data_IF_285501961452
#
_entry.id   IF_285501961452
#
_cell.length_a   1.000
_cell.length_b   1.000
_cell.length_c   1.000
_cell.angle_alpha   90.00
_cell.angle_beta   90.00
_cell.angle_gamma   90.00
#
_symmetry.space_group_name_H-M   'P 1'
#
loop_
_entity.id
_entity.type
_entity.pdbx_description
1 polymer ?
#
# COMPACT_ATOMS: atom_id res chain seq x y z
N UNK A 1 6.30 3.35 -26.01
CA UNK A 1 6.50 1.93 -25.76
C UNK A 1 4.99 1.78 -24.91
N UNK A 2 4.31 0.59 -24.55
CA UNK A 2 3.70 0.15 -24.17
C UNK A 2 3.71 0.57 -22.41
N UNK A 3 2.34 0.64 -22.06
CA UNK A 3 2.25 1.00 -20.66
C UNK A 3 2.30 -0.14 -19.98
N UNK A 4 3.21 -0.63 -19.00
CA UNK A 4 2.99 -1.56 -18.47
C UNK A 4 1.09 -2.25 -18.00
N UNK A 5 0.81 -3.28 -18.04
CA UNK A 5 -0.26 -4.00 -17.51
C UNK A 5 -0.26 -4.20 -16.11
N UNK A 6 -1.11 -2.88 -15.39
CA UNK A 6 -1.40 -3.11 -14.42
C UNK A 6 -2.31 -4.11 -14.03
N UNK A 7 -2.23 -4.61 -12.96
CA UNK A 7 -3.09 -6.04 -12.45
C UNK A 7 -3.67 -5.91 -11.20
N UNK A 8 -4.71 -5.73 -10.63
CA UNK A 8 -5.07 -5.32 -9.39
C UNK A 8 -5.50 -7.41 -8.67
N UNK A 9 -4.48 -7.88 -8.18
CA UNK A 9 -4.89 -8.95 -7.05
C UNK A 9 -5.15 -8.96 -5.57
N UNK A 10 -5.47 -9.76 -5.05
CA UNK A 10 -5.57 -10.02 -3.84
C UNK A 10 -4.09 -10.75 -2.90
N UNK A 11 -3.50 -9.60 -2.24
CA UNK A 11 -1.81 -10.05 -1.30
C UNK A 11 -2.11 -11.72 -1.04
N UNK A 12 -1.17 -11.96 -0.88
CA UNK A 12 -0.29 -13.19 -0.33
C UNK A 12 0.18 -12.85 0.67
N UNK A 13 1.09 -13.94 1.72
CA UNK A 13 1.70 -13.59 2.56
C UNK A 13 3.30 -13.24 2.01
N UNK A 14 3.46 -13.65 0.78
CA UNK A 14 4.37 -13.08 0.38
C UNK A 14 4.98 -11.82 -0.12
N UNK A 15 3.60 -10.94 -0.64
CA UNK A 15 3.70 -9.74 -0.59
C UNK A 15 4.06 -8.88 0.60
N UNK A 16 3.24 -9.27 1.60
CA UNK A 16 4.18 -8.68 3.22
C UNK A 16 5.06 -7.46 3.42
N UNK A 17 6.48 -8.71 3.08
CA UNK A 17 7.11 -7.72 3.45
C UNK A 17 7.82 -6.34 2.00
N UNK A 18 7.00 -6.75 0.82
CA UNK A 18 7.09 -5.64 0.17
C UNK A 18 5.62 -4.68 0.48
N UNK A 19 4.86 -5.11 1.10
CA UNK A 19 4.14 -3.94 1.30
C UNK A 19 4.79 -3.03 2.46
N UNK A 20 5.21 -4.18 3.59
CA UNK A 20 5.97 -3.14 4.78
C UNK A 20 7.01 -1.95 3.77
N UNK A 21 7.87 -2.11 2.95
CA UNK A 21 8.69 -1.61 2.38
C UNK A 21 8.02 -0.35 1.56
N UNK A 22 7.23 -0.20 0.92
CA UNK A 22 6.49 0.80 0.22
C UNK A 22 5.77 1.23 1.95
N UNK A 23 5.35 0.98 2.51
CA UNK A 23 4.97 1.79 3.80
C UNK A 23 5.88 2.55 3.94
N UNK A 24 7.24 2.18 4.66
CA UNK A 24 8.23 3.01 4.59
C UNK A 24 8.94 3.84 3.38
N UNK A 25 8.96 3.76 2.46
CA UNK A 25 9.62 4.64 1.24
C UNK A 25 8.36 5.55 0.91
N UNK A 26 7.36 5.68 1.20
CA UNK A 26 6.21 6.31 1.03
C UNK A 26 6.69 7.72 2.03
N UNK A 27 6.91 7.43 3.33
CA UNK A 27 6.76 8.50 4.71
C UNK A 27 8.67 8.76 4.92
N UNK A 28 9.61 7.88 4.75
CA UNK A 28 10.73 8.07 4.69
C UNK A 28 11.80 9.44 4.70
N UNK A 29 11.38 9.96 3.61
CA UNK A 29 11.41 11.51 3.04
C UNK A 29 10.82 12.71 4.03
N UNK A 30 9.71 12.29 4.29
CA UNK A 30 8.52 13.05 5.18
C UNK A 30 9.29 13.37 6.79
N UNK A 31 9.32 14.97 6.89
CA UNK A 31 9.94 15.66 8.33
C UNK A 31 9.49 14.95 9.03
N UNK A 32 8.06 14.91 9.32
CA UNK A 32 7.38 14.22 10.31
C UNK A 32 7.92 12.17 10.53
N UNK A 33 8.37 12.01 9.37
CA UNK A 33 8.28 10.56 10.12
C UNK A 33 10.15 10.25 9.90
N UNK A 34 10.82 11.51 9.56
CA UNK A 34 11.80 11.80 10.40
C UNK A 34 12.69 12.40 11.80
N UNK A 35 11.39 12.78 12.18
CA UNK A 35 11.07 13.23 13.42
C UNK A 35 10.76 12.54 14.67
N UNK A 36 9.84 11.16 14.75
CA UNK A 36 9.34 10.55 15.10
C UNK A 36 10.29 8.71 15.12
N UNK A 37 10.85 8.80 13.75
CA UNK A 37 11.32 7.55 13.93
C UNK A 37 12.88 8.16 13.04
N UNK A 38 13.72 8.44 14.13
CA UNK A 38 15.05 9.25 13.64
C UNK A 38 16.32 8.07 13.79
N UNK A 39 15.82 7.49 14.71
CA UNK A 39 16.93 5.83 14.65
C UNK A 39 16.74 5.19 13.23
N UNK A 40 17.76 4.80 12.83
CA UNK A 40 17.51 3.52 12.00
C UNK A 40 17.13 2.32 12.68
N UNK A 41 17.91 1.49 13.51
CA UNK A 41 17.25 0.69 14.31
C UNK A 41 15.84 0.94 14.84
N UNK A 42 15.37 1.58 14.40
CA UNK A 42 14.13 2.37 15.04
C UNK A 42 12.79 2.47 13.65
N UNK A 43 13.49 2.43 12.73
CA UNK A 43 12.86 2.25 11.45
C UNK A 43 13.08 0.62 10.78
N UNK A 44 14.06 -0.16 11.07
CA UNK A 44 13.87 -1.34 10.59
C UNK A 44 13.26 -2.38 11.68
N UNK A 45 12.99 -2.42 12.83
CA UNK A 45 12.14 -2.70 14.34
C UNK A 45 10.33 -2.32 13.15
N UNK A 46 9.95 -1.29 12.81
CA UNK A 46 8.91 -0.85 12.36
C UNK A 46 8.64 -1.41 11.17
N UNK A 47 9.74 -1.39 10.04
CA UNK A 47 9.80 -2.52 9.21
C UNK A 47 9.11 -3.95 9.51
N UNK A 48 9.63 -4.37 10.01
CA UNK A 48 8.98 -6.12 11.11
C UNK A 48 7.53 -5.90 11.35
N UNK A 49 7.46 -4.70 12.17
CA UNK A 49 5.61 -4.52 12.60
C UNK A 49 5.09 -4.57 11.38
N UNK A 50 5.53 -3.50 10.16
CA UNK A 50 4.49 -3.82 9.28
C UNK A 50 4.19 -4.64 8.49
N UNK A 51 5.91 -5.53 8.62
CA UNK A 51 5.45 -6.76 8.03
C UNK A 51 4.44 -7.61 8.50
N UNK A 52 4.26 -8.28 9.36
CA UNK A 52 3.97 -8.86 10.76
C UNK A 52 2.00 -8.02 10.36
N UNK A 53 2.08 -7.27 10.95
CA UNK A 53 0.78 -6.21 10.46
C UNK A 53 -0.10 -6.86 9.48
N UNK A 54 0.99 -6.53 8.05
CA UNK A 54 0.48 -7.34 6.83
C UNK A 54 -0.06 -8.17 6.53
N UNK A 55 0.67 -9.38 7.37
CA UNK A 55 0.50 -10.81 7.21
C UNK A 55 -0.78 -11.08 8.24
N UNK A 56 -0.89 -10.37 9.17
CA UNK A 56 -2.49 -10.34 10.44
C UNK A 56 -3.53 -10.09 9.31
N UNK A 57 -3.49 -9.29 8.50
CA UNK A 57 -4.61 -8.62 7.59
C UNK A 57 -5.02 -9.50 6.94
N UNK A 58 -3.63 -9.82 6.35
CA UNK A 58 -3.86 -11.11 5.16
C UNK A 58 -4.34 -11.77 5.06
N UNK A 59 -4.24 -12.79 6.54
CA UNK A 59 -5.14 -13.66 7.55
C UNK A 59 -6.78 -13.42 7.81
N UNK A 60 -6.50 -12.63 8.22
CA UNK A 60 -8.14 -12.16 8.84
C UNK A 60 -9.38 -12.18 7.18
N UNK A 61 -10.01 -12.76 7.13
CA UNK A 61 -11.16 -13.19 6.33
C UNK A 61 -11.99 -11.98 6.75
N UNK A 62 -12.24 -11.02 7.15
CA UNK A 62 -12.94 -9.84 7.41
C UNK A 62 -12.52 -8.82 6.31
N UNK A 63 -11.29 -9.05 6.03
CA UNK A 63 -10.23 -8.02 5.17
C UNK A 63 -9.70 -8.56 4.43
N UNK A 64 -9.83 -7.63 3.06
CA UNK A 64 -8.97 -8.15 1.57
C UNK A 64 -8.06 -6.70 1.92
N UNK A 65 -6.92 -7.36 1.75
CA UNK A 65 -5.40 -6.72 1.26
C UNK A 65 -5.01 -6.92 -0.18
N UNK A 66 -5.39 -6.04 -0.94
CA UNK A 66 -5.20 -5.88 -2.23
C UNK A 66 -3.70 -5.19 -2.77
N UNK A 67 -2.82 -5.85 -3.65
CA UNK A 67 -1.97 -5.28 -4.13
C UNK A 67 -2.31 -5.32 -6.10
N UNK A 68 -1.69 -4.40 -6.41
CA UNK A 68 -1.56 -4.35 -7.85
C UNK A 68 -0.18 -4.67 -8.45
N UNK A 69 -0.26 -5.45 -9.37
CA UNK A 69 1.22 -5.64 -10.19
C UNK A 69 1.14 -5.41 -11.72
N UNK A 70 2.25 -4.72 -11.51
CA UNK A 70 2.83 -4.48 -13.24
C UNK A 70 2.90 -5.36 -14.29
N UNK A 71 2.94 -6.63 -14.02
CA UNK A 71 3.21 -7.75 -15.28
C UNK A 71 4.91 -8.07 -14.77
N UNK A 72 5.75 -7.54 -13.69
CA UNK A 72 6.90 -7.94 -13.80
C UNK A 72 7.21 -8.16 -12.19
N UNK A 73 5.81 -8.84 -11.35
CA UNK A 73 6.06 -8.77 -10.06
C UNK A 73 6.22 -8.24 -9.26
N UNK A 74 6.18 -6.74 -9.54
CA UNK A 74 5.95 -5.38 -8.59
C UNK A 74 4.85 -5.32 -8.18
N UNK A 75 4.75 -5.29 -6.21
CA UNK A 75 2.99 -4.83 -5.77
C UNK A 75 3.38 -3.54 -5.52
N UNK A 76 1.71 -3.01 -5.25
CA UNK A 76 1.31 -1.82 -4.97
C UNK A 76 0.00 -1.69 -4.11
N UNK A 77 -0.21 -1.29 -3.03
CA UNK A 77 -0.61 -1.91 -1.85
C UNK A 77 -1.69 -1.13 -1.70
N UNK A 78 -2.99 -1.54 -0.89
CA UNK A 78 -4.48 -1.07 -0.54
C UNK A 78 -4.78 -1.57 0.84
N UNK A 79 -3.85 -1.41 1.70
CA UNK A 79 -4.45 -0.68 3.43
C UNK A 79 -4.04 0.44 3.12
N UNK A 80 -3.15 1.12 3.24
CA UNK A 80 -2.97 2.54 2.77
C UNK A 80 -2.59 3.01 0.87
N UNK A 81 -2.83 3.69 0.97
CA UNK A 81 -2.35 4.22 -0.33
C UNK A 81 -1.08 4.55 -0.27
N UNK A 82 -0.02 3.79 -0.88
CA UNK A 82 1.46 4.12 -0.69
C UNK A 82 1.48 3.52 -2.26
N UNK A 83 1.91 4.74 -3.14
CA UNK A 83 2.86 3.84 -4.29
C UNK A 83 4.67 4.24 -4.52
N UNK A 84 5.24 3.34 -4.58
CA UNK A 84 6.63 3.30 -5.06
C UNK A 84 7.00 4.59 -5.56
N UNK A 85 7.95 5.30 -5.32
CA UNK A 85 8.57 6.43 -5.35
C UNK A 85 8.96 6.13 -7.24
N UNK A 86 9.46 5.16 -7.52
CA UNK A 86 9.66 4.99 -8.81
C UNK A 86 8.36 4.58 -9.63
N UNK A 87 7.08 4.19 -9.30
CA UNK A 87 6.16 4.16 -9.79
C UNK A 87 5.31 5.27 -9.98
N UNK A 88 5.72 6.29 -9.17
CA UNK A 88 4.95 7.40 -9.30
C UNK A 88 3.70 8.23 -10.77
N UNK A 89 2.97 8.79 -10.37
CA UNK A 89 2.16 9.64 -11.84
C UNK A 89 1.93 7.88 -12.90
N UNK A 90 1.67 6.45 -12.86
CA UNK A 90 1.56 5.96 -13.21
C UNK A 90 -0.27 5.34 -13.18
N UNK A 91 -0.82 6.19 -12.25
CA UNK A 91 -2.21 5.50 -12.33
C UNK A 91 -2.25 4.28 -11.33
N UNK A 92 -1.58 4.20 -10.39
CA UNK A 92 -1.59 3.02 -9.58
C UNK A 92 -2.87 3.04 -8.61
N UNK A 93 -2.10 4.63 -7.58
CA UNK A 93 -3.41 4.87 -7.01
C UNK A 93 -4.91 4.85 -7.69
N UNK A 94 -4.95 5.45 -9.17
CA UNK A 94 -6.37 5.92 -9.64
C UNK A 94 -7.21 4.39 -9.43
N UNK A 95 -6.17 3.22 -9.91
CA UNK A 95 -6.68 1.65 -10.28
C UNK A 95 -7.20 1.61 -8.83
N UNK A 96 -6.50 1.34 -7.83
CA UNK A 96 -6.86 1.41 -6.74
C UNK A 96 -8.13 1.92 -5.95
N UNK A 97 -8.02 3.65 -6.25
CA UNK A 97 -9.24 4.02 -5.68
C UNK A 97 -10.82 3.77 -6.49
N UNK A 98 -10.56 3.43 -7.77
CA UNK A 98 -11.44 3.66 -8.77
C UNK A 98 -12.35 1.89 -8.08
N UNK A 99 -11.08 0.85 -7.84
CA UNK A 99 -11.75 -0.30 -7.49
C UNK A 99 -12.54 -0.22 -6.46
N UNK A 100 -11.90 0.23 -5.53
CA UNK A 100 -12.26 0.36 -3.90
C UNK A 100 -13.87 1.12 -3.85
N UNK A 101 -14.15 2.28 -5.01
CA UNK A 101 -15.63 2.65 -5.16
C UNK A 101 -16.22 1.94 -5.58
N UNK A 102 -16.06 0.84 -6.55
CA UNK A 102 -16.52 0.23 -7.70
C UNK A 102 -17.47 -1.20 -6.53
N UNK A 103 -16.33 -1.88 -5.94
CA UNK A 103 -16.40 -2.57 -4.75
C UNK A 103 -17.20 -1.95 -4.53
N UNK A 104 -17.45 -1.21 -3.06
CA UNK A 104 -18.30 -0.90 -2.30
C UNK A 104 -19.52 -0.11 -2.99
N UNK A 105 -19.91 0.21 -4.13
CA UNK A 105 -20.84 0.47 -4.49
C UNK A 105 -21.85 -0.66 -4.76
N UNK A 106 -20.94 -2.20 -5.22
CA UNK A 106 -21.78 -3.50 -5.31
C UNK A 106 -22.36 -4.07 -4.05
N UNK A 107 -21.35 -4.10 -3.15
CA UNK A 107 -21.94 -4.37 -1.39
C UNK A 107 -22.44 -3.76 -0.68
N UNK A 108 -22.93 -2.17 -1.49
CA UNK A 108 -23.97 -1.41 -0.57
C UNK A 108 -22.84 -0.74 0.88
N UNK A 109 -21.48 -0.41 0.96
CA UNK A 109 -20.65 0.19 1.83
C UNK A 109 -20.29 1.23 1.60
N UNK A 110 -20.44 1.87 3.04
CA UNK A 110 -19.48 3.12 2.66
C UNK A 110 -18.49 2.87 2.61
N UNK A 111 -17.37 3.68 1.37
CA UNK A 111 -16.05 3.73 1.51
C UNK A 111 -15.54 5.37 1.66
N UNK A 112 -14.78 5.01 2.83
CA UNK A 112 -13.96 6.22 3.00
C UNK A 112 -12.82 6.44 3.02
N UNK A 113 -11.77 7.68 2.39
CA UNK A 113 -9.82 7.32 2.69
C UNK A 113 -10.11 8.86 3.05
N UNK A 114 -9.28 8.31 4.40
CA UNK A 114 -8.82 9.96 5.09
C UNK A 114 -7.27 10.07 4.33
N UNK A 115 -7.12 11.51 3.84
CA UNK A 115 -6.01 12.14 3.38
C UNK A 115 -5.72 13.20 4.10
N UNK A 116 -4.24 12.78 4.18
CA UNK A 116 -3.02 13.87 5.00
C UNK A 116 -3.45 15.17 4.28
N UNK A 117 -4.29 16.14 4.36
CA UNK A 117 -3.93 17.44 3.41
C UNK A 117 -2.87 17.89 4.04
N UNK A 118 -2.39 18.69 3.29
CA UNK A 118 -0.48 18.87 3.19
C UNK A 118 -0.94 19.98 4.20
N UNK A 119 0.62 20.23 5.60
CA UNK A 119 0.49 20.94 6.42
C UNK A 119 1.33 22.05 5.38
#
# INVERSE_FOLDING_TARGET
MSSPQLTLIEASEDDAARIADIHIAAFETKLIFLAQFSMPAIRDELRVTLREKAIDEIRDLQWAVLVVHDGAGMIITLSHIGTDPNYERRGAASILVNWGLEHGKHENLPVALESTKNA
#
